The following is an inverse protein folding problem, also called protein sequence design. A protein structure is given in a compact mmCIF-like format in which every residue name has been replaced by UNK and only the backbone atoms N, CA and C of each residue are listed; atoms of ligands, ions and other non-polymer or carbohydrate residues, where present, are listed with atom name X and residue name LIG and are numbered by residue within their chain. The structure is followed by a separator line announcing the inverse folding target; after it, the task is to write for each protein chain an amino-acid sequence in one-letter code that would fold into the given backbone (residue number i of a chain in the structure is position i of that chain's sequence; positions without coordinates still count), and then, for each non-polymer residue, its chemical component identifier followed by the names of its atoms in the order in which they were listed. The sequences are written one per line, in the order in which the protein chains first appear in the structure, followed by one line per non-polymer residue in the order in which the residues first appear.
data_IF_305743606134
#
_entry.id   IF_305743606134
#
_cell.length_a   1.000
_cell.length_b   1.000
_cell.length_c   1.000
_cell.angle_alpha   90.00
_cell.angle_beta   90.00
_cell.angle_gamma   90.00
#
_symmetry.space_group_name_H-M   'P 1'
#
loop_
_entity.id
_entity.type
_entity.pdbx_description
1 polymer ?
#
# COMPACT_ATOMS: atom_id res chain seq x y z
N UNK A 1 5.84 -2.57 54.05
CA UNK A 1 5.84 -1.20 54.93
C UNK A 1 4.79 -0.46 53.43
N UNK A 2 3.69 0.02 54.12
CA UNK A 2 2.13 0.24 53.34
C UNK A 2 2.42 1.75 53.17
N UNK A 3 2.19 2.38 51.79
CA UNK A 3 2.45 3.71 52.03
C UNK A 3 0.65 4.46 51.57
N UNK A 4 0.48 5.33 52.46
CA UNK A 4 -1.30 6.30 52.85
C UNK A 4 -1.26 6.72 51.37
N UNK A 5 -2.02 6.78 51.00
CA UNK A 5 -3.25 7.48 49.82
C UNK A 5 -3.46 9.03 50.53
N UNK A 6 -3.17 9.76 49.95
CA UNK A 6 -3.83 11.33 49.78
C UNK A 6 -4.96 11.34 48.80
N UNK A 7 -6.27 11.68 49.29
CA UNK A 7 -7.42 11.68 48.89
C UNK A 7 -7.38 13.59 48.89
N UNK A 8 -6.60 14.32 47.58
CA UNK A 8 -7.14 15.96 47.80
C UNK A 8 -7.99 16.15 46.94
N UNK A 9 -9.37 17.02 48.16
CA UNK A 9 -10.40 17.30 47.86
C UNK A 9 -10.37 18.91 46.94
N UNK A 10 -11.40 18.66 45.41
CA UNK A 10 -10.98 20.30 45.14
C UNK A 10 -12.58 20.91 45.21
N UNK A 11 -12.46 22.27 45.67
CA UNK A 11 -13.60 22.67 45.68
C UNK A 11 -14.58 22.48 44.18
N UNK A 12 -16.01 22.95 44.94
CA UNK A 12 -17.16 22.79 43.76
C UNK A 12 -17.08 25.19 43.82
N UNK A 13 -16.82 24.90 41.95
CA UNK A 13 -16.97 26.39 41.24
C UNK A 13 -18.15 26.23 41.20
N UNK A 14 -19.49 26.65 41.39
CA UNK A 14 -20.56 27.24 41.15
C UNK A 14 -20.12 28.48 39.92
N UNK A 15 -20.38 28.24 38.46
CA UNK A 15 -20.57 28.98 37.27
C UNK A 15 -22.23 28.98 36.75
N UNK A 16 -22.80 30.53 37.39
CA UNK A 16 -24.35 30.64 36.99
C UNK A 16 -23.43 31.72 35.76
N UNK A 17 -23.70 32.07 34.61
CA UNK A 17 -23.57 32.91 33.82
C UNK A 17 -24.44 32.12 32.16
N UNK A 18 -24.77 33.18 31.90
CA UNK A 18 -26.16 33.95 31.30
C UNK A 18 -26.62 33.17 29.43
N UNK A 19 -27.35 32.08 29.57
CA UNK A 19 -28.15 32.05 28.11
C UNK A 19 -28.12 32.97 27.72
N UNK A 20 -27.70 33.73 26.46
CA UNK A 20 -27.69 34.44 25.48
C UNK A 20 -29.04 33.75 24.49
N UNK A 21 -30.29 33.71 24.30
CA UNK A 21 -30.72 33.00 23.21
C UNK A 21 -30.13 34.39 22.05
N UNK A 22 -29.12 33.82 21.27
CA UNK A 22 -28.97 34.59 20.47
C UNK A 22 -29.75 33.49 18.87
N UNK A 23 -31.38 34.23 18.77
CA UNK A 23 -31.89 34.31 17.77
C UNK A 23 -31.43 34.20 16.48
N UNK A 24 -31.02 32.96 15.18
CA UNK A 24 -30.45 33.22 14.02
C UNK A 24 -31.32 34.39 13.58
N UNK A 25 -30.90 35.38 13.06
CA UNK A 25 -31.41 36.16 12.05
C UNK A 25 -31.81 35.48 10.89
N UNK A 26 -33.26 34.98 10.48
CA UNK A 26 -33.33 34.51 9.12
C UNK A 26 -33.46 35.11 8.01
N UNK A 27 -32.18 35.42 7.64
CA UNK A 27 -31.93 35.58 6.06
C UNK A 27 -32.53 34.99 4.81
N UNK A 28 -33.48 35.76 4.79
CA UNK A 28 -34.52 35.38 3.42
C UNK A 28 -33.52 35.91 2.07
N UNK A 29 -32.78 34.39 1.52
CA UNK A 29 -32.43 34.77 0.71
C UNK A 29 -33.10 34.68 -0.57
N UNK A 30 -33.56 35.75 -1.28
CA UNK A 30 -34.20 35.72 -2.58
C UNK A 30 -34.24 34.35 -3.75
N UNK A 31 -35.04 33.66 -3.69
CA UNK A 31 -35.44 32.62 -4.45
C UNK A 31 -34.64 32.72 -5.76
N UNK A 32 -34.12 33.48 -6.27
CA UNK A 32 -33.24 33.66 -7.24
C UNK A 32 -31.61 33.37 -6.99
N UNK A 33 -31.17 34.05 -5.90
CA UNK A 33 -29.92 34.03 -5.19
C UNK A 33 -30.03 32.56 -4.68
N UNK A 34 -30.47 31.66 -4.43
CA UNK A 34 -30.37 30.66 -4.07
C UNK A 34 -29.99 29.64 -5.45
N UNK A 35 -30.60 30.01 -6.37
CA UNK A 35 -30.69 29.11 -7.63
C UNK A 35 -28.89 28.95 -8.20
N UNK A 36 -28.49 30.78 -7.58
CA UNK A 36 -27.38 30.69 -8.26
C UNK A 36 -26.39 30.00 -7.63
N UNK A 37 -26.43 29.82 -5.97
CA UNK A 37 -25.35 29.48 -5.76
C UNK A 37 -25.50 27.81 -5.61
N UNK A 38 -26.66 27.17 -5.83
CA UNK A 38 -26.67 25.74 -5.83
C UNK A 38 -26.09 25.42 -7.80
N UNK A 39 -26.57 26.35 -8.49
CA UNK A 39 -25.56 26.20 -9.96
C UNK A 39 -24.43 26.58 -9.64
N UNK A 40 -23.95 27.45 -9.47
CA UNK A 40 -22.14 27.59 -9.26
C UNK A 40 -21.95 26.30 -8.37
N UNK A 41 -22.50 25.60 -7.42
CA UNK A 41 -21.74 24.27 -6.35
C UNK A 41 -21.75 23.40 -7.18
N UNK A 42 -22.75 23.47 -8.14
CA UNK A 42 -23.04 22.27 -9.27
C UNK A 42 -22.07 22.22 -10.16
N UNK A 43 -21.77 23.47 -10.84
CA UNK A 43 -20.58 23.51 -11.89
C UNK A 43 -19.43 23.27 -11.28
N UNK A 44 -19.32 23.61 -10.01
CA UNK A 44 -18.04 23.40 -8.77
C UNK A 44 -17.61 21.51 -8.59
N UNK A 45 -18.78 20.85 -8.33
CA UNK A 45 -18.94 19.87 -8.23
C UNK A 45 -18.11 18.72 -9.59
N UNK A 46 -19.31 19.49 -10.32
CA UNK A 46 -19.12 18.44 -11.87
C UNK A 46 -17.98 18.78 -12.25
N UNK A 47 -16.97 20.29 -12.18
CA UNK A 47 -15.82 20.60 -12.55
C UNK A 47 -14.94 19.39 -11.76
N UNK A 48 -14.92 18.75 -10.95
CA UNK A 48 -14.04 17.31 -10.58
C UNK A 48 -13.40 16.74 -11.87
N UNK A 49 -12.17 17.40 -11.87
CA UNK A 49 -11.54 16.27 -13.00
C UNK A 49 -11.68 15.05 -12.97
N UNK A 50 -12.51 14.41 -13.85
CA UNK A 50 -12.62 13.06 -14.02
C UNK A 50 -11.64 12.00 -13.24
N UNK A 51 -11.99 11.30 -12.29
CA UNK A 51 -10.85 10.52 -11.72
C UNK A 51 -10.33 9.63 -12.22
N UNK A 52 -9.40 9.61 -13.10
CA UNK A 52 -8.72 8.60 -13.51
C UNK A 52 -7.87 8.04 -12.83
N UNK A 53 -7.89 6.94 -12.20
CA UNK A 53 -7.15 6.64 -11.19
C UNK A 53 -5.60 6.92 -12.18
N UNK A 54 -4.44 7.28 -11.27
CA UNK A 54 -3.10 6.75 -12.53
C UNK A 54 -3.57 5.16 -12.77
N UNK A 55 -2.86 4.85 -14.00
CA UNK A 55 -2.62 3.75 -14.44
C UNK A 55 -1.74 2.66 -13.95
N UNK A 56 -2.09 1.46 -13.25
CA UNK A 56 -1.53 0.53 -11.76
C UNK A 56 -0.15 0.15 -12.14
N UNK A 57 0.48 0.95 -13.52
CA UNK A 57 1.88 0.74 -13.64
C UNK A 57 2.71 2.24 -13.82
N UNK A 58 1.94 3.15 -13.29
CA UNK A 58 2.36 4.82 -13.00
C UNK A 58 3.14 4.12 -11.57
N UNK A 59 4.52 5.45 -12.22
CA UNK A 59 5.28 5.21 -10.99
C UNK A 59 4.62 5.89 -9.78
N UNK A 60 4.37 6.60 -9.51
CA UNK A 60 3.30 6.80 -8.01
C UNK A 60 2.47 6.56 -7.99
N UNK A 61 1.58 5.35 -7.96
CA UNK A 61 0.59 4.52 -8.12
C UNK A 61 2.17 3.38 -7.46
N UNK A 62 2.91 3.01 -7.96
CA UNK A 62 3.65 2.21 -7.33
C UNK A 62 4.23 2.43 -5.89
N UNK A 63 5.15 4.17 -6.06
CA UNK A 63 5.37 4.93 -5.02
C UNK A 63 4.55 4.80 -3.83
N UNK A 64 2.94 5.50 -4.00
CA UNK A 64 2.19 5.51 -2.83
C UNK A 64 1.95 4.03 -2.49
N UNK A 65 2.17 2.85 -2.88
CA UNK A 65 1.69 1.60 -2.90
C UNK A 65 2.97 1.07 -1.68
N UNK A 66 4.12 1.08 -2.15
CA UNK A 66 5.05 0.88 -1.66
C UNK A 66 5.46 1.90 0.07
N UNK A 67 5.01 2.36 0.10
CA UNK A 67 5.36 3.63 1.10
C UNK A 67 4.29 3.30 2.46
N UNK A 68 3.20 1.93 2.01
CA UNK A 68 1.88 1.96 2.81
C UNK A 68 2.76 1.27 4.75
N UNK A 69 4.35 1.20 4.47
CA UNK A 69 5.03 0.22 5.14
C UNK A 69 6.55 0.68 5.63
N UNK A 70 7.14 0.88 6.33
CA UNK A 70 8.71 0.75 6.74
C UNK A 70 8.99 -0.51 6.56
N UNK A 71 10.26 -0.40 6.88
CA UNK A 71 11.45 -1.80 7.20
C UNK A 71 11.62 -1.82 5.82
N UNK A 72 11.49 -3.51 5.37
CA UNK A 72 12.26 -3.51 4.01
C UNK A 72 11.81 -3.12 2.47
N UNK A 73 12.77 -2.28 2.34
CA UNK A 73 12.41 -1.92 0.84
C UNK A 73 11.98 -2.81 -0.19
N UNK A 74 11.09 -2.72 -1.26
CA UNK A 74 10.96 -3.31 -2.22
C UNK A 74 12.13 -3.52 -3.47
N UNK A 75 12.36 -4.60 -3.75
CA UNK A 75 13.92 -5.06 -5.15
C UNK A 75 12.86 -5.13 -6.01
N UNK A 76 12.88 -4.29 -7.02
CA UNK A 76 12.25 -4.76 -8.27
C UNK A 76 13.09 -5.36 -9.30
N UNK A 77 12.80 -5.77 -10.81
CA UNK A 77 13.45 -5.56 -12.07
C UNK A 77 13.82 -4.68 -12.79
N UNK A 78 14.85 -4.16 -12.80
CA UNK A 78 15.15 -2.97 -13.52
C UNK A 78 14.29 -2.74 -14.88
N UNK A 79 14.30 -4.38 -15.72
CA UNK A 79 13.66 -4.43 -16.80
C UNK A 79 12.97 -6.03 -16.67
N UNK A 80 11.91 -6.07 -17.39
CA UNK A 80 10.88 -7.63 -17.18
C UNK A 80 11.65 -8.52 -18.73
N UNK A 81 11.62 -9.52 -18.03
CA UNK A 81 11.86 -10.94 -19.66
C UNK A 81 11.00 -10.51 -20.58
N UNK A 82 10.81 -10.45 -21.79
CA UNK A 82 10.29 -9.87 -22.69
C UNK A 82 8.77 -11.39 -22.70
N UNK A 83 7.73 -10.63 -23.17
CA UNK A 83 6.32 -11.54 -22.76
C UNK A 83 5.65 -11.43 -21.57
N UNK A 84 6.34 -10.58 -20.56
CA UNK A 84 5.89 -10.21 -19.29
C UNK A 84 5.10 -8.58 -19.28
N UNK A 85 4.00 -8.73 -18.83
CA UNK A 85 3.61 -7.35 -18.29
C UNK A 85 4.33 -6.54 -17.40
N UNK A 86 4.38 -5.40 -16.92
CA UNK A 86 4.02 -4.73 -15.49
C UNK A 86 3.93 -5.67 -14.07
N UNK A 87 4.41 -5.43 -13.02
CA UNK A 87 4.16 -5.97 -11.84
C UNK A 87 2.88 -5.62 -11.36
N UNK A 88 2.09 -6.46 -10.60
CA UNK A 88 0.60 -6.01 -10.02
C UNK A 88 0.42 -6.37 -9.28
N UNK A 89 -0.71 -6.44 -8.10
CA UNK A 89 -1.11 -7.19 -6.87
C UNK A 89 0.42 -7.03 -5.60
N UNK A 90 0.79 -5.88 -5.51
CA UNK A 90 1.63 -5.18 -3.90
C UNK A 90 1.08 -5.68 -2.94
N UNK A 91 1.96 -6.97 -2.20
CA UNK A 91 1.49 -7.09 -0.90
C UNK A 91 2.68 -7.29 -0.26
N UNK A 92 2.49 -6.65 1.09
CA UNK A 92 3.21 -7.14 2.41
C UNK A 92 2.87 -7.40 3.55
N UNK A 93 3.74 -8.41 4.34
CA UNK A 93 3.68 -8.85 5.45
C UNK A 93 4.00 -8.33 6.79
N UNK A 94 3.50 -7.66 7.77
CA UNK A 94 4.19 -7.15 8.86
C UNK A 94 5.04 -7.64 10.17
N UNK A 95 5.40 -7.70 10.64
CA UNK A 95 6.76 -8.14 11.49
C UNK A 95 6.34 -8.67 12.44
N UNK A 96 4.88 -8.75 12.87
CA UNK A 96 4.33 -10.07 13.98
C UNK A 96 2.89 -10.21 13.67
N UNK A 97 2.37 -11.48 14.52
CA UNK A 97 0.91 -11.64 14.73
C UNK A 97 0.24 -10.61 15.86
N UNK A 98 0.97 -9.85 16.32
CA UNK A 98 -0.10 -8.98 16.75
C UNK A 98 0.24 -7.52 16.54
N UNK A 99 0.61 -7.41 15.42
CA UNK A 99 0.13 -5.85 14.45
C UNK A 99 -1.25 -6.24 13.75
N UNK A 100 -1.91 -7.01 14.40
CA UNK A 100 -3.92 -6.65 14.34
C UNK A 100 -4.71 -5.75 13.86
N UNK A 101 -3.76 -4.36 13.81
CA UNK A 101 -3.80 -2.66 13.77
C UNK A 101 -4.75 -2.67 12.22
N UNK A 102 -4.80 -4.02 11.36
CA UNK A 102 -6.04 -4.24 10.08
C UNK A 102 -7.09 -4.13 10.75
N UNK A 103 -7.26 -4.57 11.92
CA UNK A 103 -8.96 -4.30 12.24
C UNK A 103 -8.99 -2.42 12.78
N UNK A 104 -9.47 -2.24 11.59
CA UNK A 104 -10.21 -1.13 11.71
C UNK A 104 -10.23 0.54 12.74
N UNK A 105 -9.33 0.50 13.32
CA UNK A 105 -8.92 1.24 14.54
C UNK A 105 -7.16 1.44 14.48
N UNK A 106 -7.63 2.51 13.09
CA UNK A 106 -6.20 2.86 13.07
C UNK A 106 -5.18 3.90 14.01
N UNK A 107 -4.65 3.95 14.64
CA UNK A 107 -3.66 4.24 15.46
C UNK A 107 -2.93 5.16 14.54
N UNK A 108 -3.24 6.26 14.43
CA UNK A 108 -2.78 7.25 12.72
C UNK A 108 -1.39 7.59 12.94
N UNK A 109 -0.45 7.42 14.03
CA UNK A 109 0.80 8.01 14.20
C UNK A 109 1.54 6.64 14.07
N UNK A 110 1.27 5.04 14.13
CA UNK A 110 2.12 3.88 14.06
C UNK A 110 2.43 3.58 12.36
N UNK A 111 3.78 3.67 12.31
CA UNK A 111 3.98 2.84 10.66
C UNK A 111 4.54 1.79 11.19
N UNK A 112 3.60 0.73 10.28
CA UNK A 112 3.71 -0.68 9.92
C UNK A 112 5.12 -0.93 10.02
N UNK A 113 5.79 -1.75 11.18
CA UNK A 113 6.50 -2.59 10.28
C UNK A 113 6.92 -4.07 9.04
N UNK A 114 7.32 -3.55 7.79
CA UNK A 114 7.03 -4.14 6.99
C UNK A 114 8.27 -5.45 6.78
N UNK A 115 8.56 -6.86 6.67
CA UNK A 115 9.25 -7.60 7.05
C UNK A 115 9.29 -8.36 5.94
N UNK A 116 8.15 -8.32 4.91
CA UNK A 116 8.30 -8.96 3.83
C UNK A 116 7.21 -8.09 2.56
N UNK A 117 7.64 -8.05 1.54
CA UNK A 117 6.89 -7.38 0.35
C UNK A 117 7.19 -8.39 -0.92
N UNK A 118 5.61 -8.53 -1.83
CA UNK A 118 5.55 -9.82 -2.91
C UNK A 118 4.48 -8.49 -4.03
N UNK A 119 4.99 -9.15 -5.27
CA UNK A 119 4.80 -8.45 -6.22
C UNK A 119 4.89 -9.63 -7.14
N UNK A 120 3.83 -9.50 -8.11
CA UNK A 120 2.76 -10.59 -9.25
C UNK A 120 3.37 -10.13 -10.87
N UNK A 121 4.52 -10.64 -11.24
CA UNK A 121 4.39 -10.37 -12.76
C UNK A 121 3.94 -11.99 -13.90
N UNK A 122 2.72 -10.92 -14.85
CA UNK A 122 1.70 -12.42 -15.44
C UNK A 122 2.62 -12.03 -16.75
N UNK A 123 2.37 -12.83 -17.67
CA UNK A 123 2.23 -12.78 -19.14
C UNK A 123 1.80 -11.60 -19.69
N UNK A 124 2.25 -11.55 -20.66
CA UNK A 124 1.47 -10.31 -21.87
C UNK A 124 0.53 -10.77 -22.53
N UNK A 125 -0.93 -10.20 -22.78
CA UNK A 125 -1.91 -10.96 -23.48
C UNK A 125 -1.49 -11.58 -24.71
N UNK A 126 -1.92 -12.96 -24.94
CA UNK A 126 -1.82 -13.81 -25.89
C UNK A 126 -0.94 -14.61 -26.00
N UNK A 127 0.24 -14.27 -24.76
CA UNK A 127 1.38 -15.57 -24.67
C UNK A 127 0.80 -16.33 -23.96
N UNK A 128 -0.28 -16.59 -22.57
CA UNK A 128 -0.96 -17.16 -22.27
C UNK A 128 -1.32 -18.47 -23.12
N UNK A 129 -2.60 -18.38 -24.58
CA UNK A 129 -2.96 -18.99 -24.79
C UNK A 129 -2.13 -20.25 -25.51
N UNK A 130 -0.83 -20.05 -25.94
CA UNK A 130 0.01 -20.95 -26.65
C UNK A 130 0.67 -22.37 -25.49
N UNK A 131 0.23 -22.04 -24.48
CA UNK A 131 1.20 -23.01 -23.71
C UNK A 131 2.26 -22.23 -22.99
N UNK A 132 1.76 -20.62 -22.86
CA UNK A 132 2.72 -19.59 -22.41
C UNK A 132 3.73 -19.85 -21.13
N UNK A 133 4.16 -18.77 -20.98
CA UNK A 133 4.96 -18.45 -19.39
C UNK A 133 4.20 -18.59 -18.33
N UNK A 134 4.86 -18.65 -17.57
CA UNK A 134 4.19 -18.95 -16.18
C UNK A 134 3.69 -17.78 -15.23
N UNK A 135 2.86 -17.14 -14.34
CA UNK A 135 3.08 -15.82 -13.64
C UNK A 135 3.95 -16.19 -12.64
N UNK A 136 4.98 -15.57 -11.99
CA UNK A 136 5.66 -15.50 -11.30
C UNK A 136 5.48 -14.46 -10.37
N UNK A 137 5.97 -14.73 -8.83
CA UNK A 137 5.73 -13.74 -8.00
C UNK A 137 7.38 -13.45 -7.43
N UNK A 138 6.96 -12.19 -7.01
CA UNK A 138 8.77 -12.11 -6.22
C UNK A 138 8.33 -11.43 -4.96
N UNK A 139 8.74 -12.60 -3.97
CA UNK A 139 8.59 -12.07 -2.56
C UNK A 139 10.43 -11.34 -2.67
N UNK A 140 10.47 -10.51 -1.21
CA UNK A 140 11.22 -9.51 -1.04
C UNK A 140 11.38 -9.74 0.78
N UNK A 141 11.75 -10.66 1.42
CA UNK A 141 12.28 -10.75 2.69
C UNK A 141 13.63 -10.28 3.33
N UNK A 142 13.31 -9.68 4.45
CA UNK A 142 14.45 -9.26 5.07
C UNK A 142 15.81 -10.54 5.25
N UNK A 143 16.94 -11.01 5.36
CA UNK A 143 17.47 -11.76 5.56
C UNK A 143 17.32 -12.14 6.83
N UNK A 144 17.11 -10.99 7.92
CA UNK A 144 17.38 -11.06 9.05
C UNK A 144 15.67 -11.15 10.48
N UNK A 145 14.94 -11.29 9.05
CA UNK A 145 13.67 -12.01 9.90
C UNK A 145 13.70 -12.91 10.46
N UNK A 146 12.91 -13.22 11.88
CA UNK A 146 12.94 -13.78 12.71
C UNK A 146 11.88 -15.23 12.47
N UNK A 147 11.12 -15.07 11.30
CA UNK A 147 10.11 -16.10 10.72
C UNK A 147 10.24 -15.66 8.75
N UNK A 148 10.88 -17.04 8.43
CA UNK A 148 10.38 -16.85 6.56
C UNK A 148 9.27 -16.53 6.27
N UNK A 149 9.19 -15.21 5.35
CA UNK A 149 7.84 -14.99 4.93
C UNK A 149 7.63 -15.77 3.27
N UNK A 150 8.87 -15.43 2.82
CA UNK A 150 8.68 -16.12 1.62
C UNK A 150 8.91 -17.33 1.18
N UNK A 151 8.49 -17.97 0.37
CA UNK A 151 8.64 -19.48 -0.17
C UNK A 151 9.50 -20.06 0.24
N UNK A 152 9.82 -20.79 0.51
CA UNK A 152 11.00 -22.02 0.78
C UNK A 152 11.15 -22.41 -0.81
N UNK A 153 12.40 -22.07 -1.29
CA UNK A 153 13.29 -22.66 -2.40
C UNK A 153 13.55 -24.55 -2.80
N UNK A 154 13.09 -25.16 -1.40
CA UNK A 154 12.90 -26.53 -1.54
C UNK A 154 11.93 -27.02 -2.65
N UNK A 155 10.58 -26.25 -3.45
CA UNK A 155 10.16 -26.52 -4.56
C UNK A 155 10.52 -26.02 -5.38
N UNK A 156 10.44 -27.01 -6.53
CA UNK A 156 10.86 -26.87 -7.88
C UNK A 156 10.15 -25.68 -8.43
N UNK A 157 11.22 -24.69 -9.44
CA UNK A 157 10.47 -24.01 -9.40
C UNK A 157 10.42 -22.02 -9.06
N UNK A 158 11.81 -22.33 -8.87
CA UNK A 158 11.60 -21.00 -7.97
C UNK A 158 13.42 -20.50 -7.71
N UNK A 159 13.49 -19.63 -8.03
CA UNK A 159 15.11 -18.97 -7.97
C UNK A 159 15.37 -18.04 -6.61
N UNK A 160 16.01 -18.13 -5.88
CA UNK A 160 16.98 -17.29 -4.49
C UNK A 160 17.86 -16.54 -5.12
N UNK A 161 17.83 -15.07 -4.77
CA UNK A 161 18.86 -14.35 -4.50
C UNK A 161 18.87 -13.45 -3.59
N UNK A 162 19.97 -12.73 -3.67
CA UNK A 162 20.46 -11.94 -2.47
C UNK A 162 20.60 -10.28 -2.57
N UNK A 163 19.86 -9.27 -2.52
CA UNK A 163 20.10 -7.86 -3.03
C UNK A 163 20.29 -7.04 -1.64
N UNK A 164 21.49 -6.81 -1.09
CA UNK A 164 21.90 -5.81 0.38
C UNK A 164 21.42 -7.02 1.38
N UNK A 165 20.83 -6.53 2.08
CA UNK A 165 19.81 -6.83 3.10
C UNK A 165 18.92 -7.76 2.78
N UNK A 166 18.15 -7.93 1.59
CA UNK A 166 16.88 -8.22 1.31
C UNK A 166 17.76 -9.85 0.61
N UNK A 167 16.78 -10.90 1.21
CA UNK A 167 16.17 -11.80 0.17
C UNK A 167 15.27 -11.91 -0.95
N UNK A 168 15.53 -12.94 -1.82
CA UNK A 168 14.59 -12.40 -2.34
C UNK A 168 14.50 -13.99 -3.11
N UNK A 169 12.76 -14.22 -3.61
CA UNK A 169 12.49 -15.32 -4.11
C UNK A 169 12.25 -15.19 -4.87
N UNK A 170 11.90 -15.36 -6.20
CA UNK A 170 11.11 -15.90 -7.27
C UNK A 170 10.88 -16.67 -7.55
N UNK A 171 9.00 -16.96 -7.62
CA UNK A 171 8.99 -18.40 -7.77
C UNK A 171 7.22 -18.32 -8.62
N UNK A 172 7.43 -19.53 -9.31
CA UNK A 172 6.07 -19.97 -10.29
C UNK A 172 4.84 -19.81 -9.81
N UNK A 173 4.34 -19.07 -9.70
CA UNK A 173 2.51 -18.99 -8.87
C UNK A 173 1.47 -19.50 -9.83
N UNK A 174 1.69 -19.70 -11.18
CA UNK A 174 0.92 -20.47 -12.15
C UNK A 174 1.15 -21.94 -11.65
N UNK A 175 0.13 -22.79 -12.12
CA UNK A 175 0.33 -23.91 -12.60
C UNK A 175 1.00 -24.47 -13.81
N UNK A 176 1.71 -25.58 -14.55
CA UNK A 176 2.17 -25.63 -15.36
C UNK A 176 3.67 -25.04 -15.56
N UNK A 177 3.93 -24.67 -16.77
CA UNK A 177 5.54 -24.36 -17.09
C UNK A 177 6.10 -23.99 -15.75
N UNK A 178 7.68 -24.33 -15.35
CA UNK A 178 8.21 -23.92 -14.28
C UNK A 178 9.79 -23.65 -14.85
N UNK A 179 9.81 -22.85 -16.21
CA UNK A 179 11.11 -22.33 -16.59
C UNK A 179 10.98 -20.83 -16.14
N UNK A 180 12.18 -20.92 -15.14
CA UNK A 180 12.38 -18.88 -14.78
C UNK A 180 13.62 -18.72 -15.05
N UNK A 181 14.43 -19.46 -16.30
CA UNK A 181 15.60 -18.91 -16.73
C UNK A 181 15.75 -17.91 -17.22
N UNK A 182 14.50 -16.91 -17.87
CA UNK A 182 14.98 -15.47 -18.02
C UNK A 182 14.69 -14.61 -16.72
N UNK A 183 14.73 -15.11 -15.77
CA UNK A 183 14.50 -15.04 -14.28
C UNK A 183 15.63 -14.44 -13.68
N UNK A 184 16.69 -15.33 -14.05
CA UNK A 184 17.93 -15.38 -13.19
C UNK A 184 19.29 -14.27 -13.38
N UNK A 185 18.76 -13.63 -14.05
CA UNK A 185 20.19 -12.71 -14.31
C UNK A 185 19.56 -11.26 -14.98
N UNK A 186 18.42 -10.88 -13.98
CA UNK A 186 18.08 -9.75 -14.06
C UNK A 186 18.65 -8.95 -12.99
N UNK A 187 18.95 -7.71 -14.03
CA UNK A 187 19.17 -6.38 -13.06
C UNK A 187 17.98 -5.90 -11.67
N UNK A 188 18.73 -6.07 -10.63
CA UNK A 188 17.48 -5.59 -9.48
C UNK A 188 18.03 -4.26 -9.31
N UNK A 189 16.68 -3.75 -8.58
CA UNK A 189 16.67 -2.18 -7.70
C UNK A 189 16.04 -1.70 -7.05
N UNK A 190 16.49 -1.55 -5.97
CA UNK A 190 15.45 -1.04 -5.14
C UNK A 190 14.78 0.83 -5.45
N UNK A 191 15.45 1.16 -6.46
CA UNK A 191 15.54 2.63 -7.48
C UNK A 191 14.18 2.67 -8.07
N UNK A 192 12.70 3.17 -8.05
CA UNK A 192 12.41 3.03 -8.81
C UNK A 192 11.97 3.87 -10.47
N UNK A 193 13.13 4.77 -10.32
CA UNK A 193 13.50 6.12 -11.49
C UNK A 193 14.47 4.73 -12.38
N UNK A 194 15.03 3.70 -11.87
CA UNK A 194 15.70 3.07 -12.95
C UNK A 194 14.45 1.75 -13.29
N UNK A 195 13.68 1.22 -13.12
CA UNK A 195 12.94 0.81 -13.41
C UNK A 195 11.90 0.85 -14.77
N UNK A 196 12.16 0.23 -15.86
CA UNK A 196 11.84 0.94 -17.17
C UNK A 196 10.33 0.51 -17.43
N UNK A 197 9.64 -0.50 -17.13
CA UNK A 197 8.30 -0.76 -17.30
C UNK A 197 7.13 -0.22 -16.11
N UNK A 198 7.60 0.94 -15.27
CA UNK A 198 6.93 1.83 -14.50
C UNK A 198 6.78 3.28 -16.05
N UNK A 199 5.56 3.71 -15.82
CA UNK A 199 5.76 4.83 -16.75
C UNK A 199 5.56 6.08 -16.26
#
# INVERSE_FOLDING_TARGET
MRIPHKQGHRPHLLCHDHHVENQPAHVRIPPHLAAVVVILAYALFAWRPADNPPPPDARETVASTLAKGSGIAMVLPVRLPAGYNFGRDYQYSPAGPDDDSFDGDHDFGKTVEVVSRDVTFVPANGVQEHGGLPAVELCVEDAHAKQPQCPDPGTTGSIRCRHGQALLTFYVASRGHHDLSAWRTLELTTDLDKVTWLH
#
